data_IF_965302173697
#
_entry.id   IF_965302173697
#
_cell.length_a   1.000
_cell.length_b   1.000
_cell.length_c   1.000
_cell.angle_alpha   90.00
_cell.angle_beta   90.00
_cell.angle_gamma   90.00
#
_symmetry.space_group_name_H-M   'P 1'
#
loop_
_entity.id
_entity.type
_entity.pdbx_description
1 polymer ?
#
# COMPACT_ATOMS: atom_id res chain seq x y z
N UNK A 1 -3.72 4.21 -2.22
CA UNK A 1 -4.58 4.12 -3.48
C UNK A 1 -6.19 4.60 -3.18
N UNK A 2 -7.19 3.99 -3.17
CA UNK A 2 -8.27 3.97 -3.43
C UNK A 2 -9.12 5.25 -2.69
N UNK A 3 -8.86 5.82 -1.42
CA UNK A 3 -9.65 6.38 -0.47
C UNK A 3 -9.07 7.86 -0.96
N UNK A 4 -7.63 7.98 -1.06
CA UNK A 4 -7.20 8.87 -1.65
C UNK A 4 -7.73 9.38 -3.12
N UNK A 5 -7.94 8.93 -3.77
CA UNK A 5 -8.69 8.76 -5.41
C UNK A 5 -9.65 9.68 -4.94
N UNK A 6 -10.49 8.50 -3.95
CA UNK A 6 -11.80 9.09 -3.39
C UNK A 6 -12.25 9.99 -2.87
N UNK A 7 -11.03 11.10 -2.19
CA UNK A 7 -11.26 12.51 -1.46
C UNK A 7 -10.65 13.51 -3.05
N UNK A 8 -9.74 12.80 -3.69
CA UNK A 8 -9.49 14.13 -4.59
C UNK A 8 -10.77 13.76 -5.70
N UNK A 9 -11.27 13.14 -5.73
CA UNK A 9 -12.23 13.04 -7.07
C UNK A 9 -13.39 14.15 -6.45
N UNK A 10 -13.75 14.06 -5.01
CA UNK A 10 -14.52 15.11 -4.59
C UNK A 10 -14.28 16.41 -4.84
N UNK A 11 -13.17 16.76 -4.89
CA UNK A 11 -12.50 18.18 -5.20
C UNK A 11 -12.86 18.26 -6.94
N UNK A 12 -11.99 17.30 -7.40
CA UNK A 12 -12.73 17.72 -9.02
C UNK A 12 -13.91 17.36 -9.41
N UNK A 13 -14.94 17.10 -9.06
CA UNK A 13 -16.41 17.02 -8.93
C UNK A 13 -16.86 18.49 -8.36
N UNK A 14 -16.35 19.50 -7.61
CA UNK A 14 -16.40 20.78 -7.45
C UNK A 14 -15.84 21.77 -8.38
N UNK A 15 -14.99 21.31 -9.52
CA UNK A 15 -14.16 21.92 -10.33
C UNK A 15 -12.98 22.60 -9.87
N UNK A 16 -12.66 21.97 -8.70
CA UNK A 16 -10.98 22.62 -8.78
C UNK A 16 -9.94 21.57 -9.22
N UNK A 17 -8.59 22.31 -9.71
CA UNK A 17 -7.78 22.00 -11.04
C UNK A 17 -7.14 20.45 -9.36
N UNK A 18 -7.65 19.41 -10.03
CA UNK A 18 -5.97 18.40 -8.59
C UNK A 18 -5.32 17.60 -9.69
N UNK A 19 -4.34 17.55 -8.48
CA UNK A 19 -2.44 16.62 -8.95
C UNK A 19 -2.61 15.63 -8.50
N UNK A 20 -2.22 14.59 -9.12
CA UNK A 20 -2.08 13.30 -8.48
C UNK A 20 -0.72 12.90 -8.98
N UNK A 21 -0.05 12.60 -8.08
CA UNK A 21 1.32 12.75 -8.24
C UNK A 21 1.50 10.82 -7.70
N UNK A 22 2.29 9.94 -8.34
CA UNK A 22 2.51 8.45 -8.13
C UNK A 22 4.15 8.56 -8.24
N UNK A 23 4.68 7.35 -7.09
CA UNK A 23 6.17 6.81 -7.13
C UNK A 23 6.42 6.69 -8.42
N UNK A 24 7.09 6.83 -8.79
CA UNK A 24 7.59 6.27 -10.45
C UNK A 24 8.19 4.85 -10.21
N UNK A 25 8.84 4.90 -9.48
CA UNK A 25 9.79 2.84 -9.54
C UNK A 25 8.17 2.68 -9.20
N UNK A 26 7.25 2.67 -8.86
CA UNK A 26 5.84 2.02 -8.54
C UNK A 26 5.13 1.30 -10.20
N UNK A 27 5.53 0.79 -10.87
CA UNK A 27 5.44 -0.27 -12.26
C UNK A 27 4.15 -1.41 -11.89
N UNK A 28 3.81 -1.35 -10.93
CA UNK A 28 2.25 -2.50 -10.59
C UNK A 28 1.39 -2.41 -11.51
N UNK A 29 1.40 -0.81 -11.30
CA UNK A 29 0.21 -0.30 -12.34
C UNK A 29 0.40 0.08 -13.77
N UNK A 30 1.43 0.00 -14.45
CA UNK A 30 1.77 1.01 -15.03
C UNK A 30 1.42 0.68 -16.66
N UNK A 31 0.09 -0.06 -16.96
CA UNK A 31 -0.26 0.18 -18.67
C UNK A 31 -1.58 1.24 -18.45
N UNK A 32 -2.37 1.86 -17.05
CA UNK A 32 -3.61 2.33 -17.54
C UNK A 32 -4.02 3.33 -15.96
N UNK A 33 -3.79 4.21 -15.57
CA UNK A 33 -4.05 5.10 -14.56
C UNK A 33 -4.68 4.57 -13.63
N UNK A 34 -4.36 4.83 -12.18
CA UNK A 34 -4.81 4.47 -11.16
C UNK A 34 -6.02 3.70 -11.39
N UNK A 35 -6.05 2.57 -11.27
CA UNK A 35 -7.13 1.73 -11.62
C UNK A 35 -7.93 1.37 -10.65
N UNK A 36 -8.81 1.88 -9.74
CA UNK A 36 -9.91 1.65 -9.12
C UNK A 36 -11.24 1.46 -10.30
N UNK A 37 -12.27 0.00 -10.12
CA UNK A 37 -12.67 -0.38 -11.10
C UNK A 37 -14.50 0.88 -11.69
N UNK A 38 -14.06 1.72 -10.94
CA UNK A 38 -14.84 3.00 -12.13
C UNK A 38 -13.99 3.40 -13.25
N UNK A 39 -14.68 3.44 -14.19
CA UNK A 39 -14.07 3.95 -15.82
C UNK A 39 -13.48 5.22 -15.57
N UNK A 40 -13.19 6.10 -14.57
CA UNK A 40 -12.76 7.65 -14.68
C UNK A 40 -11.56 7.75 -14.08
N UNK A 41 -10.22 7.06 -14.61
CA UNK A 41 -8.75 7.07 -14.11
C UNK A 41 -8.22 8.66 -14.26
N UNK A 42 -8.24 9.39 -13.06
CA UNK A 42 -7.17 10.33 -13.00
C UNK A 42 -5.70 9.95 -13.14
N UNK A 43 -5.40 10.95 -14.34
CA UNK A 43 -4.13 10.84 -14.38
C UNK A 43 -3.43 11.14 -13.44
N UNK A 44 -2.04 10.59 -13.24
CA UNK A 44 -1.63 10.42 -12.41
C UNK A 44 0.41 10.67 -12.59
N UNK A 45 0.59 11.70 -12.37
CA UNK A 45 1.95 12.23 -13.16
C UNK A 45 3.31 11.22 -11.88
N UNK A 46 4.02 10.97 -12.57
CA UNK A 46 4.83 9.93 -12.27
C UNK A 46 5.87 11.13 -11.74
N UNK A 47 6.77 10.93 -10.54
CA UNK A 47 7.67 11.20 -10.11
C UNK A 47 9.03 10.34 -9.14
N UNK A 48 10.00 10.68 -9.22
CA UNK A 48 11.01 10.22 -7.88
C UNK A 48 11.12 11.21 -6.74
N UNK A 49 11.16 12.17 -7.04
CA UNK A 49 10.89 13.30 -6.10
C UNK A 49 10.13 14.36 -6.47
N UNK A 50 9.39 15.19 -5.32
CA UNK A 50 7.73 15.70 -5.43
C UNK A 50 8.28 17.25 -6.15
N UNK A 51 9.88 17.60 -5.49
CA UNK A 51 10.28 18.80 -6.21
C UNK A 51 10.37 18.62 -7.35
N UNK A 52 10.52 17.52 -8.52
CA UNK A 52 10.33 17.63 -9.89
C UNK A 52 8.56 17.86 -10.23
N UNK A 53 8.06 18.12 -9.65
CA UNK A 53 6.48 18.53 -9.79
C UNK A 53 5.96 19.09 -9.08
N UNK A 54 7.11 20.69 -8.54
CA UNK A 54 6.41 21.60 -7.88
C UNK A 54 5.72 22.67 -9.21
N UNK A 55 6.04 22.71 -9.94
CA UNK A 55 5.76 23.98 -11.47
C UNK A 55 4.33 23.41 -11.82
N UNK A 56 3.90 22.29 -11.90
CA UNK A 56 2.08 21.52 -11.87
C UNK A 56 1.62 21.52 -10.62
N UNK A 57 2.30 21.57 -9.22
CA UNK A 57 1.77 21.83 -7.97
C UNK A 57 1.14 23.25 -7.84
N UNK A 58 1.96 23.78 -8.17
CA UNK A 58 1.57 25.40 -7.96
C UNK A 58 0.30 25.57 -8.74
N UNK A 59 0.06 24.83 -9.47
CA UNK A 59 -0.97 25.08 -10.57
C UNK A 59 -2.17 24.65 -10.09
N UNK A 60 -2.21 23.69 -8.82
CA UNK A 60 -3.20 23.14 -8.59
C UNK A 60 -3.45 23.59 -7.40
N UNK A 61 -5.06 23.10 -6.94
CA UNK A 61 -5.21 23.48 -5.92
C UNK A 61 -5.50 22.33 -4.88
N UNK A 62 -5.21 21.40 -5.09
CA UNK A 62 -5.63 20.16 -4.48
C UNK A 62 -4.71 19.12 -5.00
N UNK A 63 -3.39 19.03 -4.49
CA UNK A 63 -2.31 17.86 -5.09
C UNK A 63 -2.60 16.41 -3.99
N UNK A 64 -2.57 15.65 -4.98
CA UNK A 64 -2.87 13.92 -4.02
C UNK A 64 -1.48 13.24 -3.97
N UNK A 65 -0.99 12.80 -3.35
CA UNK A 65 0.51 11.92 -3.48
C UNK A 65 0.12 10.52 -2.92
N UNK A 66 -0.17 9.50 -3.98
CA UNK A 66 0.35 8.23 -3.51
C UNK A 66 1.43 7.44 -3.01
N UNK A 67 1.77 6.64 -2.58
CA UNK A 67 2.94 5.79 -2.19
C UNK A 67 4.18 6.74 -1.41
N UNK A 68 3.48 7.94 -0.97
CA UNK A 68 4.03 9.44 -0.29
C UNK A 68 5.63 8.67 0.59
N UNK A 69 5.69 7.43 1.30
CA UNK A 69 6.75 6.92 1.99
C UNK A 69 7.62 6.66 1.03
N UNK A 70 8.09 6.86 -0.38
CA UNK A 70 8.92 6.55 -1.01
C UNK A 70 9.81 8.14 -1.43
N UNK A 71 9.07 8.97 -1.11
CA UNK A 71 9.60 10.63 -1.24
C UNK A 71 9.97 11.32 -0.02
N UNK A 72 11.44 11.54 -0.23
CA UNK A 72 12.33 11.83 0.96
C UNK A 72 11.97 13.28 1.03
N UNK A 73 11.58 13.76 0.19
CA UNK A 73 11.29 15.43 0.20
C UNK A 73 9.54 15.86 0.74
N UNK A 74 9.17 14.63 1.22
CA UNK A 74 7.58 14.76 1.18
C UNK A 74 7.12 15.89 2.16
N UNK A 75 8.30 16.00 3.70
CA UNK A 75 7.77 17.12 4.75
C UNK A 75 7.48 17.95 3.87
N UNK A 76 8.62 18.23 3.43
CA UNK A 76 9.26 19.87 3.07
C UNK A 76 8.09 20.57 1.91
N UNK A 77 7.90 19.42 0.99
CA UNK A 77 6.84 19.91 -0.31
C UNK A 77 5.25 19.77 0.53
N UNK A 78 4.68 19.06 1.68
CA UNK A 78 3.87 18.94 2.00
C UNK A 78 3.82 20.19 2.72
N UNK A 79 4.24 20.24 3.76
CA UNK A 79 4.54 22.05 4.21
C UNK A 79 4.31 22.76 3.28
N UNK A 80 4.93 23.29 2.67
CA UNK A 80 4.84 24.11 1.58
C UNK A 80 4.05 24.71 0.77
N UNK A 81 3.20 23.09 0.05
CA UNK A 81 1.84 23.40 -0.60
C UNK A 81 1.05 23.74 0.20
N UNK A 82 1.12 23.17 1.55
CA UNK A 82 -0.23 23.45 2.34
C UNK A 82 0.30 25.45 3.08
N UNK A 83 1.13 25.60 3.09
CA UNK A 83 1.38 26.97 3.60
C UNK A 83 1.08 27.93 2.29
N UNK A 84 0.98 27.98 1.06
CA UNK A 84 0.94 28.17 -0.09
C UNK A 84 -0.67 27.96 -0.63
N UNK A 85 -2.15 27.71 0.74
CA UNK A 85 -3.87 27.66 0.65
C UNK A 85 -4.04 26.38 -0.50
N UNK A 86 -3.02 25.54 -0.29
CA UNK A 86 -3.71 24.35 -1.08
C UNK A 86 -4.08 22.83 -0.16
N UNK A 87 -4.99 22.38 -0.38
CA UNK A 87 -4.71 20.85 0.05
C UNK A 87 -3.91 19.64 -0.19
N UNK A 88 -3.32 19.18 0.44
CA UNK A 88 -2.61 18.12 0.18
C UNK A 88 -2.78 17.10 0.73
N UNK A 89 -2.97 15.89 0.12
CA UNK A 89 -3.65 14.59 0.53
C UNK A 89 -2.68 13.45 0.32
N UNK A 90 -2.00 12.72 1.26
CA UNK A 90 -0.97 11.79 1.20
C UNK A 90 -1.37 10.48 1.51
N UNK A 91 -1.10 10.09 0.35
CA UNK A 91 -1.48 8.09 1.04
C UNK A 91 -0.51 7.54 0.81
N UNK A 92 -0.24 6.89 2.56
CA UNK A 92 1.33 6.41 2.58
C UNK A 92 0.95 5.04 3.49
N UNK A 93 1.97 4.09 3.85
CA UNK A 93 2.44 3.38 4.78
C UNK A 93 3.15 3.87 5.80
N UNK A 94 2.44 3.50 7.06
CA UNK A 94 2.92 4.42 8.13
C UNK A 94 4.19 3.54 8.68
N UNK A 95 4.65 1.88 8.31
CA UNK A 95 5.57 1.36 8.95
C UNK A 95 5.95 0.51 7.58
N UNK A 96 7.44 0.05 7.61
CA UNK A 96 7.87 -1.18 6.80
C UNK A 96 7.35 -2.06 7.44
N UNK A 97 7.79 -3.45 6.45
CA UNK A 97 7.30 -4.79 6.63
C UNK A 97 7.88 -5.44 7.74
N UNK A 98 8.76 -4.68 8.83
CA UNK A 98 9.81 -4.89 10.01
C UNK A 98 9.17 -4.19 10.99
N UNK A 99 7.57 -3.66 10.75
CA UNK A 99 6.96 -2.42 11.52
C UNK A 99 7.73 -1.16 11.93
N UNK A 100 8.76 -0.10 11.55
CA UNK A 100 9.46 0.51 11.82
C UNK A 100 8.97 1.67 10.70
N UNK A 101 8.94 3.23 11.36
CA UNK A 101 8.55 4.17 10.46
C UNK A 101 9.27 4.17 9.25
N UNK A 102 8.51 4.22 8.17
CA UNK A 102 8.65 3.74 6.55
C UNK A 102 9.42 5.66 6.46
N UNK A 103 9.88 5.68 6.24
CA UNK A 103 10.73 7.12 5.74
C UNK A 103 10.74 7.97 6.47
N UNK A 104 10.16 9.17 6.17
CA UNK A 104 9.80 10.49 6.83
C UNK A 104 8.50 10.70 6.99
N UNK A 105 7.05 9.78 6.62
CA UNK A 105 5.86 9.95 7.18
C UNK A 105 5.40 10.11 8.25
N UNK A 106 5.89 9.84 9.36
CA UNK A 106 5.42 10.05 10.96
C UNK A 106 6.24 11.42 10.76
N UNK A 107 7.11 12.37 9.80
CA UNK A 107 6.65 13.50 10.42
C UNK A 107 5.79 14.56 9.86
N UNK A 108 4.75 13.94 9.37
CA UNK A 108 3.49 14.78 8.73
C UNK A 108 2.98 14.82 9.74
N UNK A 109 2.62 13.77 10.37
CA UNK A 109 1.61 13.61 11.52
C UNK A 109 1.74 14.87 12.71
N UNK A 110 2.26 15.74 12.96
CA UNK A 110 2.52 16.98 13.40
C UNK A 110 1.89 18.17 13.03
N UNK A 111 1.78 18.07 11.76
CA UNK A 111 1.70 19.14 10.31
C UNK A 111 0.66 19.15 10.11
N UNK A 112 -0.20 17.23 10.12
CA UNK A 112 -1.36 17.47 9.52
C UNK A 112 -2.80 18.09 10.07
N UNK A 113 -3.56 18.56 9.29
CA UNK A 113 -4.91 18.93 10.54
C UNK A 113 -5.75 16.91 10.28
N UNK A 114 -5.34 16.42 9.72
CA UNK A 114 -6.17 15.11 9.65
C UNK A 114 -5.15 13.79 9.41
N UNK A 115 -5.15 13.07 10.40
CA UNK A 115 -4.38 11.69 10.13
C UNK A 115 -5.39 10.49 10.54
N UNK A 116 -5.65 9.05 9.84
CA UNK A 116 -6.39 8.47 9.54
C UNK A 116 -5.64 6.85 9.02
N UNK A 117 -5.37 6.07 10.20
CA UNK A 117 -4.52 5.13 9.89
C UNK A 117 -5.77 3.61 9.17
N UNK A 118 -5.83 3.48 8.55
CA UNK A 118 -6.99 2.34 7.66
C UNK A 118 -6.43 1.19 7.61
N UNK A 119 -7.15 -0.15 8.21
CA UNK A 119 -6.87 -1.16 8.33
C UNK A 119 -7.56 -1.56 7.15
N UNK A 120 -6.77 -3.57 6.58
CA UNK A 120 -6.74 -4.22 6.06
C UNK A 120 -8.04 -5.29 6.65
N UNK A 121 -7.73 -6.51 5.76
CA UNK A 121 -8.48 -7.32 6.56
C UNK A 121 -7.40 -8.48 6.43
N UNK A 122 -6.95 -9.45 7.57
CA UNK A 122 -6.01 -10.05 7.37
C UNK A 122 -5.96 -11.32 6.54
N UNK A 123 -4.97 -11.53 5.62
CA UNK A 123 -4.48 -12.77 4.78
C UNK A 123 -4.53 -14.23 5.43
N UNK A 124 -4.66 -13.91 6.89
CA UNK A 124 -3.63 -15.56 7.32
C UNK A 124 -5.75 -15.36 8.08
N UNK A 125 -5.87 -14.66 9.01
CA UNK A 125 -7.01 -14.97 9.68
C UNK A 125 -8.64 -14.28 9.48
N UNK A 126 -8.78 -13.76 8.48
CA UNK A 126 -9.73 -12.81 7.92
C UNK A 126 -10.22 -11.33 8.62
N UNK A 127 -9.44 -11.48 10.52
CA UNK A 127 -9.72 -10.37 11.42
C UNK A 127 -9.18 -9.01 10.70
N UNK A 128 -9.74 -7.81 11.30
CA UNK A 128 -8.86 -6.49 11.37
C UNK A 128 -6.82 -6.98 11.12
N UNK A 129 -6.09 -5.72 10.04
CA UNK A 129 -4.97 -5.81 9.39
C UNK A 129 -4.23 -5.05 9.87
N UNK A 130 -3.85 -4.53 10.61
CA UNK A 130 -2.77 -3.30 10.61
C UNK A 130 -1.19 -3.18 10.59
N UNK A 131 -1.04 -4.66 10.06
CA UNK A 131 0.50 -4.60 9.43
C UNK A 131 0.64 -5.08 8.49
N UNK A 132 1.60 -4.63 7.58
CA UNK A 132 2.24 -5.71 6.23
C UNK A 132 3.60 -6.63 6.74
N UNK A 133 2.95 -8.16 5.99
CA UNK A 133 4.27 -8.90 6.98
C UNK A 133 5.15 -9.19 5.02
N UNK A 134 5.92 -9.14 4.94
CA UNK A 134 6.86 -9.66 3.67
C UNK A 134 6.94 -10.93 4.11
N UNK A 135 7.15 -12.12 2.61
CA UNK A 135 6.70 -13.36 2.32
C UNK A 135 8.36 -13.91 1.85
N UNK A 136 9.18 -13.19 0.85
CA UNK A 136 10.60 -13.64 0.98
C UNK A 136 11.44 -13.34 2.11
N UNK A 137 12.57 -13.54 1.83
CA UNK A 137 13.87 -13.21 2.72
C UNK A 137 14.45 -12.15 2.53
N UNK A 138 14.02 -11.16 1.53
CA UNK A 138 14.77 -10.11 1.20
C UNK A 138 14.93 -8.93 2.50
N UNK A 139 15.73 -8.29 2.66
CA UNK A 139 16.35 -7.48 3.72
C UNK A 139 16.13 -6.11 3.62
N UNK A 140 15.86 -5.76 1.80
CA UNK A 140 15.89 -3.96 1.34
C UNK A 140 14.35 -3.65 1.80
N UNK A 141 14.49 -2.90 2.16
CA UNK A 141 13.28 -1.91 3.09
C UNK A 141 12.45 -1.37 1.60
N UNK A 142 12.77 -0.91 0.51
CA UNK A 142 12.55 -0.74 -0.85
C UNK A 142 11.87 -2.20 -1.93
N UNK A 143 11.11 -2.63 -1.41
CA UNK A 143 10.69 -3.73 -2.55
C UNK A 143 9.46 -3.79 -3.26
N UNK A 144 9.43 -3.38 -4.51
CA UNK A 144 8.26 -3.21 -5.36
C UNK A 144 7.36 -4.84 -5.20
N UNK A 145 6.74 -4.90 -5.00
CA UNK A 145 5.44 -5.79 -4.93
C UNK A 145 3.97 -6.00 -4.52
N UNK A 146 2.90 -7.25 -4.74
CA UNK A 146 1.99 -7.01 -4.53
C UNK A 146 1.48 -7.98 -3.36
N UNK A 147 0.48 -9.04 -3.46
CA UNK A 147 0.06 -9.62 -2.64
C UNK A 147 0.79 -11.33 -2.71
N UNK A 148 1.73 -10.91 -3.96
CA UNK A 148 3.04 -12.13 -4.24
C UNK A 148 3.96 -12.35 -3.20
N UNK A 149 4.41 -10.44 -2.73
CA UNK A 149 5.59 -10.36 -1.84
C UNK A 149 5.19 -10.65 -0.75
N UNK A 150 3.88 -9.50 -0.76
CA UNK A 150 3.09 -9.35 0.87
C UNK A 150 1.80 -9.45 1.15
N UNK A 151 1.47 -10.03 2.57
CA UNK A 151 0.56 -9.84 3.32
C UNK A 151 -0.15 -8.70 3.97
N UNK A 152 -1.31 -8.62 4.04
CA UNK A 152 -1.96 -7.57 5.44
C UNK A 152 -2.04 -8.80 6.38
N UNK A 153 -2.00 -8.66 7.25
CA UNK A 153 -1.81 -9.13 8.88
C UNK A 153 -2.25 -8.87 10.00
N UNK A 154 -2.99 -9.27 10.78
CA UNK A 154 -3.17 -8.92 12.21
C UNK A 154 -2.20 -8.99 13.14
N UNK A 155 -2.10 -8.77 14.53
CA UNK A 155 -0.87 -8.32 15.53
C UNK A 155 -0.53 -9.85 15.50
N UNK A 156 -1.31 -10.90 15.53
CA UNK A 156 -1.08 -12.52 16.32
C UNK A 156 -0.40 -12.89 14.96
N UNK A 157 -1.01 -12.88 13.53
CA UNK A 157 -0.54 -13.78 12.51
C UNK A 157 0.76 -12.90 11.83
N UNK A 158 1.23 -11.54 12.20
CA UNK A 158 2.23 -11.25 12.17
C UNK A 158 3.52 -11.74 13.03
N UNK A 159 3.27 -12.08 14.47
CA UNK A 159 4.40 -12.66 14.87
C UNK A 159 4.63 -14.70 14.63
N UNK A 160 3.67 -14.91 14.19
CA UNK A 160 3.34 -16.33 13.66
C UNK A 160 4.55 -16.45 12.87
N UNK A 161 5.27 -17.76 13.27
CA UNK A 161 5.91 -18.44 12.71
C UNK A 161 5.57 -19.10 11.48
N UNK A 162 6.08 -19.03 9.87
CA UNK A 162 5.31 -19.99 9.39
C UNK A 162 6.03 -21.40 9.44
N UNK A 163 5.64 -22.73 9.85
CA UNK A 163 5.97 -24.16 9.53
C UNK A 163 7.04 -23.63 8.00
N UNK A 164 8.67 -23.51 8.28
CA UNK A 164 9.05 -23.78 6.84
C UNK A 164 8.07 -24.72 5.97
N UNK A 165 8.53 -24.41 4.63
CA UNK A 165 8.19 -25.64 4.08
C UNK A 165 8.55 -26.12 3.61
N UNK A 166 8.71 -27.68 4.00
CA UNK A 166 10.21 -28.32 3.41
C UNK A 166 10.66 -28.17 1.78
N UNK A 167 11.43 -28.00 1.41
CA UNK A 167 11.60 -27.47 0.16
C UNK A 167 11.42 -28.68 -0.69
N UNK A 168 11.51 -29.05 -1.77
CA UNK A 168 11.27 -30.20 -2.78
C UNK A 168 11.76 -31.39 -2.31
N UNK A 169 11.31 -32.08 -1.53
CA UNK A 169 11.53 -33.43 -1.41
C UNK A 169 12.28 -34.14 -2.73
N UNK A 170 13.18 -34.55 -2.78
CA UNK A 170 14.06 -35.33 -3.89
C UNK A 170 13.16 -36.68 -3.29
N UNK A 171 12.02 -36.86 -4.51
CA UNK A 171 11.23 -38.26 -4.73
C UNK A 171 12.45 -39.18 -5.11
N UNK A 172 13.40 -39.93 -4.33
CA UNK A 172 14.06 -40.84 -4.39
C UNK A 172 13.95 -42.02 -2.99
N UNK A 173 12.87 -42.44 -2.65
CA UNK A 173 12.56 -43.52 -2.18
C UNK A 173 11.17 -43.73 -1.31
N UNK A 174 10.16 -44.40 -1.87
CA UNK A 174 9.14 -44.58 -1.64
C UNK A 174 9.06 -46.21 -0.95
N UNK A 175 8.98 -46.44 0.43
CA UNK A 175 8.19 -47.74 0.91
C UNK A 175 6.68 -47.63 0.50
N UNK A 176 6.47 -48.81 -0.28
CA UNK A 176 5.00 -49.09 -0.18
C UNK A 176 4.60 -49.43 1.36
N UNK A 177 3.53 -48.92 1.86
CA UNK A 177 2.33 -49.13 2.80
C UNK A 177 1.36 -48.50 3.43
N UNK A 178 0.05 -48.83 2.58
CA UNK A 178 -1.30 -48.91 3.41
C UNK A 178 -2.00 -47.40 3.41
N UNK A 179 -2.99 -47.45 2.81
CA UNK A 179 -4.70 -47.28 2.71
C UNK A 179 -5.59 -46.48 4.05
N UNK A 180 -5.72 -45.11 3.26
CA UNK A 180 -7.10 -44.77 3.45
C UNK A 180 -7.48 -44.48 4.38
N UNK A 181 -8.02 -43.48 5.18
CA UNK A 181 -10.02 -42.93 5.19
C UNK A 181 -9.79 -41.26 5.09
N UNK A 182 -10.62 -41.22 4.09
CA UNK A 182 -11.31 -39.69 3.95
C UNK A 182 -12.34 -39.44 5.51
N UNK A 183 -12.21 -38.39 5.30
CA UNK A 183 -14.00 -37.98 6.25
C UNK A 183 -13.60 -36.56 6.06
N UNK A 184 -14.24 -36.08 4.47
CA UNK A 184 -15.03 -34.67 3.98
C UNK A 184 -16.33 -34.04 5.44
N UNK A 185 -15.85 -33.17 5.82
CA UNK A 185 -16.85 -32.22 6.48
C UNK A 185 -17.24 -30.40 6.02
N UNK A 186 -18.45 -30.16 5.53
CA UNK A 186 -18.92 -29.30 4.76
C UNK A 186 -18.88 -28.33 5.66
N UNK A 187 -18.64 -26.80 5.43
CA UNK A 187 -18.59 -25.39 6.46
C UNK A 187 -19.44 -24.85 5.55
N UNK A 188 -20.75 -24.57 5.88
CA UNK A 188 -21.77 -23.44 5.05
C UNK A 188 -21.25 -22.40 5.25
N UNK A 189 -21.82 -21.00 4.13
CA UNK A 189 -21.56 -19.97 4.35
C UNK A 189 -22.70 -19.79 4.79
N UNK A 190 -23.14 -18.49 5.64
CA UNK A 190 -24.33 -17.93 5.54
C UNK A 190 -24.11 -16.65 5.61
N UNK A 191 -25.07 -15.86 4.66
CA UNK A 191 -25.27 -14.69 4.03
C UNK A 191 -24.48 -13.58 4.38
#
# INVERSE_FOLDING_TARGET
>A
STELMRRVRRFQLAQYRCLLVKYAKDTRYSSSGVCTHDRSTMEALPAGLLQDVYQEALGAAVIGIDEGQFFPDIVEFCETMANTGKTVIVAALDGTFQRKAFGSILNLVPLAESVVKLNAVCMECFREASYTKRLGAEREVEVIGGADKYHSVCRACYFRMRPQQPGPDNKENVPLGLRQLETAAPRKIFT
#
